data_IF_845885965059
#
_entry.id   IF_845885965059
#
_cell.length_a   1.000
_cell.length_b   1.000
_cell.length_c   1.000
_cell.angle_alpha   90.00
_cell.angle_beta   90.00
_cell.angle_gamma   90.00
#
_symmetry.space_group_name_H-M   'P 1'
#
loop_
_entity.id
_entity.type
_entity.pdbx_description
1 polymer ?
#
# COMPACT_ATOMS: atom_id res chain seq x y z
N UNK A 1 20.91 16.56 3.22
CA UNK A 1 19.90 16.20 2.99
C UNK A 1 18.73 16.11 3.39
N UNK A 2 17.63 16.30 2.36
CA UNK A 2 16.32 16.87 3.06
C UNK A 2 15.49 15.11 2.91
N UNK A 3 14.61 15.14 3.88
CA UNK A 3 13.48 14.15 3.89
C UNK A 3 11.92 14.62 3.86
N UNK A 4 11.54 13.70 3.13
CA UNK A 4 9.99 13.74 3.28
C UNK A 4 8.99 12.74 3.73
N UNK A 5 8.33 12.93 4.75
CA UNK A 5 7.50 11.65 5.56
C UNK A 5 6.02 11.92 5.27
N UNK A 6 5.47 10.89 4.30
CA UNK A 6 4.35 10.84 4.38
C UNK A 6 3.83 9.51 5.09
N UNK A 7 2.34 9.85 5.55
CA UNK A 7 1.63 8.86 5.84
C UNK A 7 0.19 8.31 5.19
N UNK A 8 0.29 7.44 4.45
CA UNK A 8 -0.86 6.96 3.27
C UNK A 8 -2.30 5.68 4.08
N UNK A 9 -3.38 6.20 4.63
CA UNK A 9 -3.91 5.34 5.04
C UNK A 9 -4.52 5.10 4.14
N UNK A 10 -4.92 3.68 4.35
CA UNK A 10 -5.81 2.90 2.69
C UNK A 10 -7.03 1.64 3.10
N UNK A 11 -8.23 2.74 2.95
CA UNK A 11 -9.69 2.11 3.92
C UNK A 11 -10.12 0.91 3.28
N UNK A 12 -10.41 -0.11 3.33
CA UNK A 12 -11.41 -1.13 2.15
C UNK A 12 -12.74 -0.62 1.75
N UNK A 13 -13.12 -1.00 0.51
CA UNK A 13 -13.74 -0.23 -0.05
C UNK A 13 -14.78 -1.14 -0.65
N UNK A 14 -15.60 -0.91 -1.88
CA UNK A 14 -16.31 -1.73 -2.53
C UNK A 14 -15.80 -2.39 -4.00
N UNK A 15 -14.64 -2.30 -4.31
CA UNK A 15 -13.75 -2.95 -5.36
C UNK A 15 -14.34 -4.60 -4.72
N UNK A 16 -13.94 -5.32 -6.12
CA UNK A 16 -13.67 -6.96 -6.22
C UNK A 16 -12.57 -6.73 -5.04
N UNK A 17 -11.19 -6.13 -5.02
CA UNK A 17 -10.07 -6.46 -4.90
C UNK A 17 -9.80 -6.42 -3.00
N UNK A 18 -10.99 -5.75 -2.63
CA UNK A 18 -11.26 -6.06 -1.21
C UNK A 18 -12.05 -7.04 -0.96
N UNK A 19 -12.73 -8.04 -1.98
CA UNK A 19 -13.45 -9.29 -1.50
C UNK A 19 -12.60 -10.11 -1.31
N UNK A 20 -11.26 -10.11 -1.78
CA UNK A 20 -10.42 -11.05 -2.24
C UNK A 20 -9.37 -10.58 -0.71
N UNK A 21 -9.32 -9.63 -0.54
CA UNK A 21 -8.65 -9.09 0.30
C UNK A 21 -8.90 -9.58 1.60
N UNK A 22 -10.03 -9.73 2.44
CA UNK A 22 -11.00 -10.79 3.43
C UNK A 22 -10.34 -11.80 3.51
N UNK A 23 -10.32 -12.46 2.14
CA UNK A 23 -10.06 -14.06 2.32
C UNK A 23 -8.05 -14.08 2.70
N UNK A 24 -7.39 -13.33 2.43
CA UNK A 24 -6.04 -13.33 2.37
C UNK A 24 -5.47 -11.71 3.05
N UNK A 25 -5.53 -11.40 3.84
CA UNK A 25 -5.13 -9.82 4.32
C UNK A 25 -3.72 -10.07 3.95
N UNK A 26 -2.87 -10.99 4.44
CA UNK A 26 -1.15 -10.48 4.19
C UNK A 26 -1.05 -10.63 3.09
N UNK A 27 -1.35 -11.24 1.49
CA UNK A 27 -1.46 -10.70 0.19
C UNK A 27 -2.02 -9.60 -0.15
N UNK A 28 -3.67 -9.32 0.94
CA UNK A 28 -3.49 -7.90 0.07
C UNK A 28 -2.76 -6.83 0.79
N UNK A 29 -2.02 -6.62 1.81
CA UNK A 29 -0.82 -6.13 2.08
C UNK A 29 0.01 -5.80 1.11
N UNK A 30 0.58 -7.10 0.49
CA UNK A 30 1.56 -7.64 -0.42
C UNK A 30 1.53 -7.16 -1.96
N UNK A 31 -0.21 -6.70 -2.47
CA UNK A 31 -0.61 -6.29 -3.33
C UNK A 31 -0.57 -4.55 -3.28
N UNK A 32 -0.83 -4.18 -2.09
CA UNK A 32 -1.26 -3.07 -2.21
C UNK A 32 0.19 -2.06 -1.83
N UNK A 33 1.40 -3.22 -1.21
CA UNK A 33 2.93 -2.53 -1.36
C UNK A 33 3.48 -2.06 -2.13
N UNK A 34 3.07 -3.33 -3.68
CA UNK A 34 3.58 -3.51 -4.98
C UNK A 34 2.73 -1.99 -6.30
N UNK A 35 1.21 -1.63 -5.74
CA UNK A 35 1.02 -0.93 -6.32
C UNK A 35 1.38 0.62 -6.03
N UNK A 36 1.28 0.66 -4.68
CA UNK A 36 2.25 2.21 -4.79
C UNK A 36 3.38 2.13 -5.06
N UNK A 37 4.06 1.37 -4.44
CA UNK A 37 5.59 1.37 -5.13
C UNK A 37 5.80 1.72 -6.95
N UNK A 38 4.82 0.78 -7.72
CA UNK A 38 4.45 1.28 -9.03
C UNK A 38 4.13 2.25 -9.14
N UNK A 39 2.76 2.72 -8.51
CA UNK A 39 2.99 4.58 -9.31
C UNK A 39 3.80 5.21 -8.88
N UNK A 40 4.42 4.93 -7.98
CA UNK A 40 5.91 5.97 -7.21
C UNK A 40 6.82 5.90 -8.50
N UNK A 41 7.28 4.96 -8.99
CA UNK A 41 8.50 4.51 -9.56
C UNK A 41 7.94 5.43 -11.22
N UNK A 42 6.64 5.17 -11.60
CA UNK A 42 6.73 5.92 -12.68
C UNK A 42 6.28 7.42 -12.50
N UNK A 43 6.22 7.71 -11.53
CA UNK A 43 6.72 9.51 -11.32
C UNK A 43 7.89 9.57 -11.30
N UNK A 44 8.83 8.81 -10.86
CA UNK A 44 10.44 8.72 -11.29
C UNK A 44 10.73 9.21 -9.58
N UNK A 45 10.10 7.96 -8.38
CA UNK A 45 10.22 8.27 -7.51
C UNK A 45 10.66 6.70 -6.88
N UNK A 46 11.50 5.91 -8.10
CA UNK A 46 12.29 4.86 -7.57
C UNK A 46 12.57 4.60 -6.15
N UNK A 47 13.25 5.62 -5.63
CA UNK A 47 14.11 5.44 -4.23
C UNK A 47 13.38 5.65 -3.22
N UNK A 48 11.49 5.89 -3.33
CA UNK A 48 11.08 6.12 -2.15
C UNK A 48 10.76 4.51 -1.42
N UNK A 49 10.85 4.59 -0.08
CA UNK A 49 10.98 3.56 1.05
C UNK A 49 9.18 3.16 1.18
N UNK A 50 9.03 2.33 0.76
CA UNK A 50 7.33 1.91 1.07
C UNK A 50 7.35 0.69 2.03
N UNK A 51 6.64 1.17 3.11
CA UNK A 51 6.62 0.13 4.16
C UNK A 51 4.98 0.29 4.97
N UNK A 52 4.45 -0.92 5.30
CA UNK A 52 3.65 -1.32 5.79
C UNK A 52 3.70 -1.18 7.29
N UNK A 53 2.94 0.14 7.84
CA UNK A 53 3.45 0.52 9.47
C UNK A 53 2.71 -0.15 10.35
N UNK A 54 0.97 -0.89 10.01
CA UNK A 54 0.37 -0.95 10.94
C UNK A 54 -1.07 -1.44 10.05
N UNK A 55 -1.33 -3.02 10.61
CA UNK A 55 -2.54 -3.34 9.66
C UNK A 55 -3.52 -3.45 11.05
N UNK A 56 -5.12 -3.25 10.68
CA UNK A 56 -6.00 -3.42 11.43
C UNK A 56 -6.74 -4.10 10.75
N UNK A 57 -7.60 -5.21 11.47
CA UNK A 57 -8.67 -6.39 11.37
C UNK A 57 -9.82 -5.95 11.49
N UNK A 58 -10.36 -5.12 11.49
CA UNK A 58 -11.43 -4.74 12.40
C UNK A 58 -12.73 -3.62 11.10
#
# INVERSE_FOLDING_TARGET
MKRYVFQIIIEEGNDEFWEEAEQDPGKAASDLHTMITECLDSTGLSDADVRLIEYSDK
#
